data_IF_183574068141
#
_entry.id   IF_183574068141
#
_cell.length_a   1.000
_cell.length_b   1.000
_cell.length_c   1.000
_cell.angle_alpha   90.00
_cell.angle_beta   90.00
_cell.angle_gamma   90.00
#
_symmetry.space_group_name_H-M   'P 1'
#
loop_
_entity.id
_entity.type
_entity.pdbx_description
1 polymer ?
#
# COMPACT_ATOMS: atom_id res chain seq x y z
N UNK A 1 -22.71 -6.48 -7.91
CA UNK A 1 -22.69 -5.20 -8.43
C UNK A 1 -20.96 -4.69 -8.58
N UNK A 2 -20.29 -5.99 -8.56
CA UNK A 2 -18.64 -5.72 -8.80
C UNK A 2 -18.22 -5.08 -9.96
N UNK A 3 -17.66 -3.87 -9.97
CA UNK A 3 -16.89 -2.92 -10.57
C UNK A 3 -17.94 -1.38 -11.06
N UNK A 4 -18.87 -1.56 -10.42
CA UNK A 4 -19.71 0.12 -10.43
C UNK A 4 -19.74 0.79 -9.30
N UNK A 5 -18.65 0.69 -8.27
CA UNK A 5 -17.99 2.11 -7.76
C UNK A 5 -16.53 1.99 -7.00
N UNK A 6 -16.32 3.04 -6.79
CA UNK A 6 -14.71 3.43 -6.61
C UNK A 6 -14.35 2.69 -5.35
N UNK A 7 -12.93 3.24 -5.16
CA UNK A 7 -12.06 3.04 -3.80
C UNK A 7 -12.71 3.96 -2.60
N UNK A 8 -12.84 5.16 -3.09
CA UNK A 8 -13.38 6.08 -2.17
C UNK A 8 -14.87 5.19 -1.70
N UNK A 9 -16.01 5.18 -2.52
CA UNK A 9 -16.85 4.18 -2.40
C UNK A 9 -16.83 3.43 -1.28
N UNK A 10 -15.64 2.46 -1.72
CA UNK A 10 -15.59 0.95 -1.02
C UNK A 10 -15.38 1.60 0.63
N UNK A 11 -14.59 2.62 0.60
CA UNK A 11 -14.38 3.39 2.03
C UNK A 11 -15.10 3.96 3.07
N UNK A 12 -16.04 4.53 2.23
CA UNK A 12 -17.64 5.11 2.59
C UNK A 12 -18.25 3.99 3.52
N UNK A 13 -18.43 2.72 2.67
CA UNK A 13 -19.56 1.44 2.71
C UNK A 13 -18.62 1.25 3.97
N UNK A 14 -17.45 0.60 3.98
CA UNK A 14 -16.53 0.45 5.67
C UNK A 14 -16.88 1.32 6.50
N UNK A 15 -16.80 2.89 6.19
CA UNK A 15 -17.02 3.82 7.52
C UNK A 15 -18.26 3.78 8.20
N UNK A 16 -19.31 3.70 7.40
CA UNK A 16 -20.86 3.36 7.76
C UNK A 16 -21.06 1.72 8.04
N UNK A 17 -20.34 1.04 8.33
CA UNK A 17 -20.54 -0.25 8.83
C UNK A 17 -21.40 -1.27 8.10
N UNK A 18 -21.32 -0.84 6.50
CA UNK A 18 -22.07 -1.66 5.65
C UNK A 18 -21.41 -3.08 5.31
N UNK A 19 -20.03 -3.44 5.54
CA UNK A 19 -18.94 -4.16 5.30
C UNK A 19 -18.34 -4.24 6.38
N UNK A 20 -17.36 -5.59 6.67
CA UNK A 20 -16.31 -5.31 8.34
C UNK A 20 -15.42 -5.63 7.68
N UNK A 21 -15.57 -5.69 6.30
CA UNK A 21 -13.68 -5.82 5.55
C UNK A 21 -13.78 -4.92 4.75
N UNK A 22 -12.98 -4.26 4.33
CA UNK A 22 -12.08 -4.01 2.98
C UNK A 22 -11.07 -4.04 3.15
N UNK A 23 -10.58 -4.29 1.54
CA UNK A 23 -8.93 -4.26 1.48
C UNK A 23 -8.53 -2.69 0.97
N UNK A 24 -7.36 -2.39 1.63
CA UNK A 24 -6.63 -1.05 1.32
C UNK A 24 -5.20 -1.17 2.28
N UNK A 25 -4.41 -0.16 2.04
CA UNK A 25 -2.92 0.23 2.87
C UNK A 25 -3.46 1.33 4.08
N UNK A 26 -2.27 1.56 5.02
CA UNK A 26 -2.33 2.28 5.88
C UNK A 26 -2.71 3.93 5.54
N UNK A 27 -2.74 4.32 4.52
CA UNK A 27 -3.13 5.64 4.11
C UNK A 27 -4.56 5.85 4.07
N UNK A 28 -5.66 4.75 4.56
CA UNK A 28 -6.83 4.61 3.96
C UNK A 28 -7.59 5.50 5.50
N UNK A 29 -7.01 5.10 6.29
CA UNK A 29 -7.65 5.77 7.56
C UNK A 29 -7.94 7.48 7.40
N UNK A 30 -7.62 7.91 6.97
CA UNK A 30 -8.48 9.42 6.77
C UNK A 30 -9.70 9.60 5.84
N UNK A 31 -9.43 8.84 4.96
CA UNK A 31 -10.22 8.63 3.64
C UNK A 31 -11.52 7.82 4.46
N UNK A 32 -11.78 6.84 5.41
CA UNK A 32 -12.56 5.90 6.47
C UNK A 32 -13.25 7.37 7.51
N UNK A 33 -12.19 8.31 8.21
CA UNK A 33 -12.22 9.03 9.06
C UNK A 33 -13.07 10.55 8.61
N UNK A 34 -12.97 10.53 7.26
CA UNK A 34 -13.42 11.80 6.84
C UNK A 34 -14.81 11.40 6.75
N UNK A 35 -15.42 10.34 5.97
CA UNK A 35 -16.99 10.09 5.63
C UNK A 35 -17.87 10.54 6.78
N UNK A 36 -18.97 11.36 6.02
CA UNK A 36 -19.69 11.94 6.81
C UNK A 36 -20.70 11.21 7.88
N UNK A 37 -20.69 10.91 9.23
CA UNK A 37 -21.50 9.53 9.64
C UNK A 37 -20.94 8.32 9.77
N UNK A 38 -19.35 8.59 9.64
CA UNK A 38 -18.43 7.54 10.13
C UNK A 38 -18.63 6.85 11.49
N UNK A 39 -18.81 5.46 11.88
CA UNK A 39 -18.85 4.59 12.90
C UNK A 39 -17.83 4.42 13.28
N UNK A 40 -16.66 3.61 12.50
CA UNK A 40 -15.43 3.07 12.64
C UNK A 40 -14.85 4.07 13.58
N UNK A 41 -14.32 3.36 14.57
CA UNK A 41 -13.20 3.70 15.75
C UNK A 41 -11.82 3.40 15.52
N UNK A 42 -11.07 4.44 16.03
CA UNK A 42 -9.73 4.26 15.68
C UNK A 42 -9.42 3.05 16.53
N UNK A 43 -9.25 2.87 17.78
CA UNK A 43 -9.43 1.56 18.67
C UNK A 43 -10.37 0.46 17.63
N UNK A 44 -10.81 0.52 17.44
CA UNK A 44 -11.85 -0.70 16.75
C UNK A 44 -10.84 -1.40 15.36
N UNK A 45 -10.54 -0.35 14.80
CA UNK A 45 -9.65 -0.80 13.14
C UNK A 45 -8.73 -1.27 13.37
N UNK A 46 -8.37 -3.00 12.42
CA UNK A 46 -7.40 -3.87 12.82
C UNK A 46 -7.16 -4.34 11.23
N UNK A 47 -5.72 -4.33 11.25
CA UNK A 47 -4.99 -5.11 10.26
C UNK A 47 -5.47 -6.54 9.66
N UNK A 48 -5.71 -7.04 8.64
CA UNK A 48 -5.29 -8.78 8.65
C UNK A 48 -4.41 -8.82 7.25
N UNK A 49 -3.64 -9.89 7.82
CA UNK A 49 -2.94 -10.51 6.36
C UNK A 49 -3.97 -10.54 5.65
N UNK A 50 -3.64 -11.01 4.21
CA UNK A 50 -4.58 -11.71 3.22
C UNK A 50 -3.90 -12.71 2.94
N UNK A 51 -4.51 -13.93 3.15
CA UNK A 51 -4.30 -14.76 2.95
C UNK A 51 -4.98 -15.68 1.84
N UNK A 52 -4.01 -16.44 1.18
CA UNK A 52 -4.36 -16.70 -0.67
C UNK A 52 -4.78 -18.37 -0.49
N UNK A 53 -4.85 -19.35 0.14
CA UNK A 53 -4.12 -20.56 0.46
C UNK A 53 -2.74 -20.95 -0.05
N UNK A 54 -1.60 -20.04 -0.17
CA UNK A 54 -0.49 -20.71 -0.22
C UNK A 54 0.18 -21.71 1.24
N UNK A 55 1.20 -22.25 0.34
CA UNK A 55 2.01 -23.58 1.58
C UNK A 55 2.51 -22.57 2.13
N UNK A 56 2.97 -21.92 3.98
CA UNK A 56 3.33 -21.55 4.68
C UNK A 56 3.06 -20.40 5.26
N UNK A 57 2.03 -19.63 4.57
CA UNK A 57 0.83 -18.52 4.80
C UNK A 57 0.81 -19.00 6.62
N UNK A 58 0.61 -19.41 7.53
CA UNK A 58 0.68 -19.64 8.63
C UNK A 58 1.35 -18.60 9.86
N UNK A 59 2.18 -18.21 8.88
CA UNK A 59 3.36 -16.95 10.08
C UNK A 59 3.80 -15.86 9.15
N UNK A 60 2.35 -15.99 7.86
CA UNK A 60 2.76 -14.66 6.79
C UNK A 60 1.94 -13.32 8.21
N UNK A 61 2.45 -12.40 7.83
CA UNK A 61 2.09 -11.09 8.16
C UNK A 61 1.75 -9.84 7.60
N UNK A 62 1.27 -8.59 7.20
CA UNK A 62 1.59 -7.72 6.43
C UNK A 62 2.37 -7.57 5.27
N UNK A 63 1.56 -7.62 3.69
CA UNK A 63 2.64 -6.95 3.04
C UNK A 63 3.01 -5.51 3.09
N UNK A 64 4.26 -5.24 3.12
CA UNK A 64 4.99 -4.20 3.68
C UNK A 64 6.54 -4.06 2.65
N UNK A 65 6.69 -2.37 2.46
CA UNK A 65 7.66 -2.15 1.87
C UNK A 65 7.32 -0.51 1.43
N UNK A 66 8.90 -0.21 0.89
CA UNK A 66 8.86 1.53 0.68
C UNK A 66 8.03 1.24 -0.72
N UNK A 67 6.97 2.53 -0.79
CA UNK A 67 6.48 2.35 -2.08
C UNK A 67 6.77 3.36 -3.00
N UNK A 68 7.19 4.78 -2.06
CA UNK A 68 7.18 6.00 -2.60
C UNK A 68 8.90 6.29 -2.75
N UNK A 69 9.41 7.49 -3.63
CA UNK A 69 10.51 7.29 -3.73
C UNK A 69 11.26 9.12 -4.08
N UNK A 70 12.33 9.52 -3.45
CA UNK A 70 12.50 10.85 -3.94
C UNK A 70 13.08 10.51 -5.01
N UNK A 71 13.51 11.92 -6.40
CA UNK A 71 14.68 11.62 -7.33
C UNK A 71 14.87 12.73 -7.89
N UNK A 72 16.49 12.81 -7.27
CA UNK A 72 16.68 14.13 -7.67
C UNK A 72 16.96 14.28 -9.05
N UNK A 73 16.50 15.62 -9.75
CA UNK A 73 17.12 15.37 -11.24
C UNK A 73 18.22 16.00 -11.64
N UNK A 74 18.94 14.48 -12.34
CA UNK A 74 20.28 14.83 -12.92
C UNK A 74 20.80 15.65 -13.55
N UNK A 75 19.90 16.46 -14.35
CA UNK A 75 20.34 17.65 -15.12
C UNK A 75 19.97 18.76 -14.35
N UNK A 76 19.99 19.13 -13.43
CA UNK A 76 20.01 20.41 -12.42
C UNK A 76 21.25 20.47 -12.22
N UNK A 77 21.24 21.76 -11.62
CA UNK A 77 22.50 22.16 -11.71
C UNK A 77 23.12 21.69 -10.38
N UNK A 78 24.71 21.54 -10.02
CA UNK A 78 25.36 20.92 -9.25
C UNK A 78 24.24 21.37 -7.79
N UNK A 79 24.61 23.06 -7.77
CA UNK A 79 23.88 23.80 -6.33
C UNK A 79 22.51 23.39 -6.20
N UNK A 80 21.60 23.19 -7.10
CA UNK A 80 20.55 22.40 -7.01
C UNK A 80 20.23 21.56 -6.82
N UNK A 81 20.87 20.27 -7.06
CA UNK A 81 21.03 18.90 -6.51
C UNK A 81 21.31 18.85 -5.26
N UNK A 82 22.34 19.53 -4.78
CA UNK A 82 23.41 19.44 -3.37
C UNK A 82 21.75 20.20 -2.47
N UNK A 83 21.06 20.96 -3.04
CA UNK A 83 19.86 21.97 -1.91
C UNK A 83 18.79 21.24 -1.97
N UNK A 84 18.76 19.87 -3.21
CA UNK A 84 17.41 19.35 -2.84
C UNK A 84 17.57 17.85 -1.59
N UNK A 85 19.10 17.25 -1.97
CA UNK A 85 19.70 16.64 -0.98
C UNK A 85 19.95 16.99 0.36
N UNK A 86 20.26 18.03 0.73
CA UNK A 86 20.16 18.60 1.99
C UNK A 86 18.91 19.07 2.45
N UNK A 87 17.70 19.16 1.80
CA UNK A 87 16.25 19.47 2.31
C UNK A 87 15.84 18.05 2.42
N UNK A 88 16.17 17.17 1.77
CA UNK A 88 15.69 15.85 2.40
C UNK A 88 16.61 15.06 3.21
N UNK A 89 17.58 15.06 3.71
CA UNK A 89 18.68 14.95 4.17
C UNK A 89 18.08 15.93 5.78
N UNK A 90 17.43 16.90 6.32
CA UNK A 90 16.84 17.72 7.05
C UNK A 90 15.43 17.39 6.61
N UNK A 91 14.85 16.85 6.04
CA UNK A 91 13.42 16.19 6.27
C UNK A 91 13.19 15.44 7.31
N UNK A 92 14.17 14.16 6.84
CA UNK A 92 14.52 12.69 7.56
C UNK A 92 15.36 13.03 8.70
N UNK A 93 16.14 13.82 9.38
CA UNK A 93 17.30 13.53 10.37
C UNK A 93 17.16 14.79 11.14
N UNK A 94 16.29 15.84 11.05
CA UNK A 94 15.91 16.80 11.92
C UNK A 94 14.62 16.48 12.87
N UNK A 95 14.62 16.94 14.11
CA UNK A 95 13.66 16.66 15.01
C UNK A 95 12.38 17.42 14.62
N UNK A 96 12.44 18.64 13.51
CA UNK A 96 11.76 19.23 13.13
C UNK A 96 10.88 18.71 12.04
N UNK A 97 12.05 18.01 11.03
CA UNK A 97 11.59 17.43 9.56
C UNK A 97 10.91 16.07 10.07
N UNK A 98 11.34 15.09 10.87
CA UNK A 98 10.64 14.01 11.78
C UNK A 98 9.24 14.22 12.05
N UNK A 99 8.96 14.83 12.83
CA UNK A 99 7.72 15.51 13.29
C UNK A 99 7.06 15.96 12.46
N UNK A 100 7.38 16.38 11.61
CA UNK A 100 6.32 16.75 10.15
C UNK A 100 5.78 15.63 8.99
N UNK A 101 7.16 14.84 9.03
CA UNK A 101 7.08 13.65 8.39
C UNK A 101 5.99 12.45 9.47
N UNK A 102 5.93 12.15 10.46
CA UNK A 102 4.94 11.65 11.16
C UNK A 102 3.91 12.37 11.34
N UNK A 103 3.70 13.65 11.89
CA UNK A 103 2.30 14.32 12.28
C UNK A 103 1.57 14.78 10.92
N UNK A 104 2.53 15.52 10.35
CA UNK A 104 1.79 15.86 9.24
C UNK A 104 1.34 15.02 8.24
N UNK A 105 2.03 14.17 8.10
CA UNK A 105 2.44 13.50 6.36
C UNK A 105 2.02 12.04 7.12
N UNK A 106 1.76 11.48 8.20
CA UNK A 106 1.15 10.34 8.36
C UNK A 106 2.25 9.02 7.48
N UNK A 107 3.49 9.36 7.53
CA UNK A 107 4.57 8.13 6.58
C UNK A 107 5.36 7.74 7.95
N UNK A 108 5.56 6.35 8.11
CA UNK A 108 6.06 5.58 8.88
C UNK A 108 7.68 5.13 7.95
N UNK A 109 8.71 5.92 8.25
CA UNK A 109 9.96 6.30 7.71
C UNK A 109 10.62 5.12 7.69
N UNK A 110 11.35 4.87 6.96
CA UNK A 110 12.10 3.55 6.39
C UNK A 110 13.64 3.70 6.88
N UNK A 111 13.68 4.87 7.43
CA UNK A 111 15.30 5.32 8.12
C UNK A 111 15.50 5.14 9.31
N UNK A 112 17.05 4.84 9.81
CA UNK A 112 17.37 4.45 10.94
C UNK A 112 17.20 5.96 12.08
N UNK A 113 17.53 6.90 10.78
CA UNK A 113 17.16 8.12 11.81
C UNK A 113 15.84 8.48 13.17
N UNK A 114 14.74 7.46 12.63
CA UNK A 114 13.41 7.19 13.15
C UNK A 114 13.86 6.48 14.37
N UNK A 115 13.22 7.00 15.30
CA UNK A 115 13.31 6.00 16.69
C UNK A 115 11.67 5.28 16.80
N UNK A 116 11.46 4.38 17.57
CA UNK A 116 9.87 3.78 18.06
C UNK A 116 9.19 4.82 18.54
N UNK A 117 9.68 5.99 18.94
CA UNK A 117 8.98 7.26 19.56
C UNK A 117 8.69 7.91 18.22
N UNK A 118 8.97 8.04 17.12
CA UNK A 118 9.02 8.60 15.62
C UNK A 118 7.24 7.80 15.32
N UNK A 119 6.58 7.48 15.33
CA UNK A 119 5.35 6.68 14.80
C UNK A 119 4.16 7.58 15.05
N UNK A 120 3.66 7.93 13.87
CA UNK A 120 2.46 8.57 13.43
C UNK A 120 0.83 8.27 14.38
N UNK A 121 0.30 9.11 14.56
CA UNK A 121 -1.11 9.00 15.33
C UNK A 121 -1.65 7.90 14.59
N UNK A 122 -1.49 7.63 13.14
CA UNK A 122 -2.78 7.12 12.57
C UNK A 122 -2.72 5.51 12.81
N UNK A 123 -4.57 5.05 13.02
CA UNK A 123 -4.42 4.25 13.82
C UNK A 123 -3.94 2.60 12.92
N UNK A 124 -3.47 3.00 11.92
CA UNK A 124 -3.73 2.21 10.74
C UNK A 124 -2.20 2.09 10.79
N UNK A 125 -1.74 3.20 10.40
CA UNK A 125 0.22 3.08 10.87
C UNK A 125 0.93 2.32 12.17
N UNK A 126 0.03 2.27 13.09
CA UNK A 126 0.27 2.01 14.75
C UNK A 126 0.05 0.21 14.18
N UNK A 127 -1.11 -0.44 13.63
CA UNK A 127 -1.33 -1.92 13.17
C UNK A 127 -0.32 -2.67 12.41
N UNK A 128 0.38 -1.63 11.34
CA UNK A 128 1.48 -1.88 10.20
C UNK A 128 3.15 -2.30 11.98
N UNK A 129 2.98 -1.38 12.53
CA UNK A 129 4.79 -1.65 13.23
C UNK A 129 4.15 -2.87 14.26
N UNK A 130 2.68 -3.02 14.64
CA UNK A 130 2.54 -3.43 15.65
C UNK A 130 3.14 -5.41 14.99
N UNK A 131 1.93 -5.50 13.44
CA UNK A 131 2.35 -6.49 12.84
C UNK A 131 3.99 -6.80 12.73
N UNK A 132 4.66 -6.11 12.09
CA UNK A 132 5.87 -5.84 11.49
C UNK A 132 7.06 -6.34 13.36
N UNK A 133 6.67 -6.00 13.93
CA UNK A 133 7.55 -6.14 15.22
C UNK A 133 6.75 -7.56 16.22
N UNK A 134 5.99 -8.37 15.29
CA UNK A 134 5.02 -9.61 16.10
C UNK A 134 5.90 -10.82 15.91
N UNK A 135 6.51 -11.59 17.10
CA UNK A 135 7.63 -12.64 17.14
C UNK A 135 6.85 -13.59 15.99
N UNK A 136 7.82 -14.36 15.31
CA UNK A 136 7.09 -15.61 14.52
C UNK A 136 6.34 -15.39 13.87
N UNK A 137 6.31 -14.15 12.84
CA UNK A 137 5.57 -13.37 11.79
C UNK A 137 6.79 -12.52 10.88
N UNK A 138 6.89 -13.24 9.73
CA UNK A 138 7.57 -12.75 8.60
C UNK A 138 6.33 -11.46 7.95
N UNK A 139 6.89 -10.33 7.12
CA UNK A 139 6.45 -9.62 6.24
C UNK A 139 6.72 -10.49 5.06
N UNK A 140 5.62 -9.70 4.28
CA UNK A 140 6.00 -9.91 2.12
C UNK A 140 6.17 -8.50 1.86
N UNK A 141 7.45 -8.44 1.33
CA UNK A 141 8.08 -7.17 0.85
C UNK A 141 7.10 -6.99 -0.59
N UNK A 142 6.91 -5.72 -0.73
CA UNK A 142 6.47 -5.13 -2.14
C UNK A 142 6.95 -5.25 -3.01
N UNK A 143 7.30 -6.06 -4.06
CA UNK A 143 8.24 -6.08 -5.15
C UNK A 143 7.16 -5.82 -6.37
N UNK A 144 7.43 -4.69 -6.73
CA UNK A 144 6.70 -4.14 -8.30
C UNK A 144 7.26 -4.30 -9.21
N UNK A 145 8.72 -4.42 -9.14
CA UNK A 145 9.94 -4.60 -10.00
C UNK A 145 9.77 -6.44 -10.92
N UNK A 146 9.25 -6.81 -10.06
CA UNK A 146 8.70 -8.26 -10.95
C UNK A 146 7.93 -8.44 -11.87
N UNK A 147 6.65 -7.43 -11.92
CA UNK A 147 5.72 -6.86 -12.71
C UNK A 147 6.11 -6.31 -13.83
N UNK A 148 5.89 -7.24 -15.31
CA UNK A 148 6.42 -6.45 -16.67
C UNK A 148 5.90 -5.13 -16.97
N UNK A 149 4.75 -4.83 -16.58
CA UNK A 149 4.09 -3.28 -16.79
C UNK A 149 3.04 -2.93 -15.97
N UNK A 150 3.08 -1.99 -15.92
CA UNK A 150 1.27 -0.76 -15.69
C UNK A 150 0.17 -1.65 -16.18
N UNK A 151 0.43 -2.16 -17.31
CA UNK A 151 -0.59 -2.33 -18.50
C UNK A 151 -0.92 -3.66 -17.54
N UNK A 152 -0.15 -4.54 -17.59
CA UNK A 152 -0.57 -6.32 -16.62
C UNK A 152 -1.29 -6.20 -15.60
N UNK A 153 -1.02 -4.93 -14.63
CA UNK A 153 -1.58 -5.05 -13.51
C UNK A 153 -3.44 -4.38 -13.77
N UNK A 154 -3.14 -3.91 -14.78
CA UNK A 154 -5.03 -3.63 -14.98
C UNK A 154 -5.56 -4.22 -15.77
N UNK A 155 -4.62 -5.35 -17.16
CA UNK A 155 -5.30 -6.23 -17.61
C UNK A 155 -6.25 -7.23 -16.80
N UNK A 156 -4.84 -7.69 -15.66
CA UNK A 156 -5.15 -8.70 -14.23
C UNK A 156 -6.51 -8.10 -13.76
N UNK A 157 -6.11 -7.30 -13.35
CA UNK A 157 -7.32 -6.64 -12.48
C UNK A 157 -8.79 -6.96 -13.41
N UNK A 158 -8.67 -6.55 -14.10
CA UNK A 158 -10.46 -6.42 -15.17
C UNK A 158 -10.50 -7.66 -15.63
N UNK A 159 -9.35 -8.53 -15.71
CA UNK A 159 -10.00 -10.34 -15.76
C UNK A 159 -10.26 -10.82 -14.32
N UNK A 160 -10.04 -10.52 -13.24
CA UNK A 160 -10.44 -11.26 -12.34
C UNK A 160 -11.90 -10.44 -11.94
N UNK A 161 -12.03 -9.21 -11.94
CA UNK A 161 -13.35 -8.41 -12.11
C UNK A 161 -14.32 -9.29 -13.23
N UNK A 162 -13.61 -9.17 -14.24
CA UNK A 162 -14.64 -10.37 -15.23
C UNK A 162 -15.58 -11.23 -14.90
N UNK A 163 -14.13 -12.22 -13.93
CA UNK A 163 -14.17 -13.47 -13.75
C UNK A 163 -15.22 -13.83 -12.00
N UNK A 164 -15.27 -12.48 -11.41
CA UNK A 164 -16.25 -12.04 -10.50
C UNK A 164 -17.60 -11.40 -10.94
N UNK A 165 -18.17 -11.20 -12.07
CA UNK A 165 -19.26 -10.90 -12.81
C UNK A 165 -19.85 -11.69 -13.54
N UNK A 166 -19.61 -13.48 -13.41
CA UNK A 166 -19.14 -14.18 -14.51
C UNK A 166 -19.13 -14.43 -15.68
N UNK A 167 -18.45 -13.61 -15.97
CA UNK A 167 -17.77 -13.39 -17.75
C UNK A 167 -17.28 -14.03 -18.64
N UNK A 168 -16.01 -14.81 -17.68
CA UNK A 168 -15.38 -15.48 -17.65
C UNK A 168 -14.85 -16.47 -16.47
N UNK A 169 -14.61 -17.82 -17.29
CA UNK A 169 -14.35 -18.68 -16.37
C UNK A 169 -12.98 -18.72 -15.58
N UNK A 170 -12.53 -19.43 -14.53
CA UNK A 170 -11.11 -19.35 -13.81
C UNK A 170 -9.97 -19.55 -14.81
N UNK A 171 -10.35 -20.74 -15.79
CA UNK A 171 -9.53 -21.11 -16.60
C UNK A 171 -8.94 -19.82 -17.66
N UNK A 172 -10.13 -19.00 -17.85
CA UNK A 172 -10.06 -18.19 -18.95
C UNK A 172 -9.05 -16.81 -18.03
N UNK A 173 -9.61 -17.03 -16.62
CA UNK A 173 -8.10 -15.62 -16.18
C UNK A 173 -7.11 -16.20 -16.41
N UNK A 174 -6.56 -17.77 -15.93
CA UNK A 174 -5.02 -18.01 -16.18
C UNK A 174 -4.72 -18.10 -17.18
N UNK A 175 -5.06 -18.77 -18.44
CA UNK A 175 -4.83 -18.75 -19.46
C UNK A 175 -4.19 -16.93 -19.86
N UNK A 176 -5.37 -16.24 -20.04
CA UNK A 176 -5.06 -15.06 -20.23
C UNK A 176 -3.76 -14.17 -19.90
N UNK A 177 -3.68 -14.67 -18.05
CA UNK A 177 -2.86 -13.94 -17.45
C UNK A 177 -1.43 -13.67 -18.16
N UNK A 178 -1.11 -15.36 -17.99
CA UNK A 178 0.05 -16.04 -18.52
C UNK A 178 0.14 -15.56 -20.34
N UNK A 179 -0.94 -15.75 -21.03
CA UNK A 179 -0.61 -14.84 -22.18
C UNK A 179 -0.05 -13.48 -22.04
N UNK A 180 -0.47 -12.23 -21.63
CA UNK A 180 -0.24 -11.06 -21.37
C UNK A 180 0.57 -10.87 -20.16
N UNK A 181 1.27 -11.82 -19.41
CA UNK A 181 2.52 -11.61 -19.01
C UNK A 181 3.64 -11.67 -19.62
N UNK A 182 3.66 -12.57 -20.55
CA UNK A 182 4.69 -13.17 -21.61
C UNK A 182 4.28 -11.73 -22.86
N UNK A 183 3.37 -11.42 -23.13
CA UNK A 183 3.47 -9.98 -24.02
C UNK A 183 4.35 -9.10 -23.16
N UNK A 184 3.73 -8.75 -21.93
CA UNK A 184 4.18 -7.57 -21.37
C UNK A 184 5.78 -7.28 -21.16
N UNK A 185 6.24 -9.04 -20.97
CA UNK A 185 7.78 -8.97 -20.21
C UNK A 185 8.06 -8.82 -21.49
N UNK A 186 8.05 -9.67 -22.78
CA UNK A 186 8.78 -9.32 -24.23
C UNK A 186 8.63 -7.48 -24.89
N UNK A 187 8.33 -6.75 -24.27
CA UNK A 187 7.86 -5.53 -24.96
C UNK A 187 8.60 -4.17 -23.69
N UNK A 188 9.30 -5.18 -22.93
CA UNK A 188 9.33 -4.11 -21.80
C UNK A 188 11.22 -4.63 -22.14
N UNK A 189 11.49 -5.49 -22.05
CA UNK A 189 12.92 -5.68 -22.40
C UNK A 189 13.34 -5.42 -23.87
#
# INVERSE_FOLDING_TARGET
KCGTKTVTDSMAEFALEKCAMVQNGNWAWEQIAGVTGNKVQADKIKFLPIYIGADGEENQGLCVGTENFYAINAEATEEQQKAAADFIYWLYSSDTGKKFVTDELGFIAPFDTFSAEDVPEDPLAVQVQLWMNKQGVYSIPWDFTVFPSQTFKQHFGSALLSYAQGRKTWAQVQENTVADWKSEAAASA
#
